data_IF_155872015146
#
_entry.id   IF_155872015146
#
_cell.length_a   1.000
_cell.length_b   1.000
_cell.length_c   1.000
_cell.angle_alpha   90.00
_cell.angle_beta   90.00
_cell.angle_gamma   90.00
#
_symmetry.space_group_name_H-M   'P 1'
#
loop_
_entity.id
_entity.type
_entity.pdbx_description
1 polymer ?
#
# COMPACT_ATOMS: atom_id res chain seq x y z
N UNK A 1 -50.41 13.59 38.98
CA UNK A 1 -49.95 13.04 40.08
C UNK A 1 -49.28 11.73 39.75
N UNK A 2 -47.55 12.11 39.33
CA UNK A 2 -46.24 11.04 39.77
C UNK A 2 -46.41 9.97 38.30
N UNK A 3 -44.93 10.69 37.35
CA UNK A 3 -44.36 10.29 37.10
C UNK A 3 -42.85 10.45 35.94
N UNK A 4 -43.03 11.38 35.78
CA UNK A 4 -41.92 12.13 35.20
C UNK A 4 -40.29 11.59 35.75
N UNK A 5 -40.52 11.45 37.02
CA UNK A 5 -39.27 11.59 37.88
C UNK A 5 -39.24 9.65 38.34
N UNK A 6 -39.69 9.04 37.77
CA UNK A 6 -39.36 8.03 38.06
C UNK A 6 -38.71 7.07 36.61
N UNK A 7 -39.02 7.51 35.27
CA UNK A 7 -38.42 6.93 34.34
C UNK A 7 -36.99 8.09 34.71
N UNK A 8 -36.22 9.35 34.89
CA UNK A 8 -35.37 9.53 34.97
C UNK A 8 -34.37 8.66 35.90
N UNK A 9 -35.04 8.13 37.14
CA UNK A 9 -33.80 7.40 38.43
C UNK A 9 -33.31 6.01 37.69
N UNK A 10 -34.16 5.11 36.59
CA UNK A 10 -33.81 4.45 36.08
C UNK A 10 -32.92 4.22 34.50
N UNK A 11 -32.71 5.34 33.91
CA UNK A 11 -32.22 5.12 32.57
C UNK A 11 -30.45 4.93 32.58
N UNK A 12 -29.68 4.09 32.34
CA UNK A 12 -28.10 3.91 31.98
C UNK A 12 -27.44 4.84 31.92
N UNK A 13 -28.06 5.68 31.05
CA UNK A 13 -27.53 6.61 30.61
C UNK A 13 -27.03 7.94 31.33
N UNK A 14 -28.03 8.26 32.02
CA UNK A 14 -28.30 9.65 32.60
C UNK A 14 -27.36 9.89 33.90
N UNK A 15 -26.69 10.72 34.33
CA UNK A 15 -25.96 10.56 35.56
C UNK A 15 -24.54 12.11 35.31
N UNK A 16 -23.77 12.23 36.16
CA UNK A 16 -22.79 12.82 35.99
C UNK A 16 -21.66 12.08 36.15
N UNK A 17 -20.52 12.16 34.45
CA UNK A 17 -19.33 11.83 34.54
C UNK A 17 -18.14 12.55 34.72
N UNK A 18 -17.06 12.33 35.55
CA UNK A 18 -15.94 13.07 36.09
C UNK A 18 -14.77 12.50 36.05
N UNK A 19 -13.95 12.79 35.97
CA UNK A 19 -12.33 12.91 35.38
C UNK A 19 -12.21 11.89 37.19
N UNK A 20 -11.92 10.33 36.86
CA UNK A 20 -10.38 10.28 37.90
C UNK A 20 -9.41 10.83 38.05
N UNK A 21 -8.53 11.55 37.27
CA UNK A 21 -7.26 12.01 37.33
C UNK A 21 -7.25 13.45 37.80
N UNK A 22 -7.36 13.75 38.90
CA UNK A 22 -6.85 14.86 39.21
C UNK A 22 -6.43 16.13 38.97
N UNK A 23 -6.74 16.18 38.18
CA UNK A 23 -6.54 17.60 36.91
C UNK A 23 -7.54 18.21 36.30
N UNK A 24 -8.32 19.04 36.86
CA UNK A 24 -9.35 20.28 36.59
C UNK A 24 -10.55 19.58 37.15
N UNK A 25 -11.26 19.91 37.77
CA UNK A 25 -12.61 19.34 38.44
C UNK A 25 -13.71 19.64 36.83
N UNK A 26 -13.34 18.98 36.19
CA UNK A 26 -14.26 18.94 34.74
C UNK A 26 -15.50 17.64 34.80
N UNK A 27 -16.71 18.66 34.38
CA UNK A 27 -17.52 17.46 34.37
C UNK A 27 -18.72 17.14 33.25
N UNK A 28 -18.97 16.21 32.56
CA UNK A 28 -20.19 15.73 31.82
C UNK A 28 -21.73 15.55 32.99
N UNK A 29 -22.80 16.02 32.30
CA UNK A 29 -24.39 15.52 33.09
C UNK A 29 -25.21 14.91 31.87
N UNK A 30 -25.74 14.13 31.96
CA UNK A 30 -26.31 13.82 31.17
C UNK A 30 -27.84 13.87 31.82
N UNK A 31 -29.31 14.17 31.26
CA UNK A 31 -30.22 14.44 31.71
C UNK A 31 -31.21 13.98 30.60
N UNK A 32 -32.72 13.53 31.05
CA UNK A 32 -33.81 13.69 30.04
C UNK A 32 -33.63 15.04 29.49
N UNK A 33 -34.17 15.47 27.99
CA UNK A 33 -34.80 16.52 27.92
C UNK A 33 -36.14 16.31 28.00
N UNK A 34 -37.10 17.66 27.59
CA UNK A 34 -38.41 17.64 27.42
C UNK A 34 -38.77 17.03 26.58
N UNK A 35 -38.12 16.77 25.60
CA UNK A 35 -38.14 16.23 23.73
C UNK A 35 -37.92 14.35 24.19
N UNK A 36 -38.95 13.55 23.55
CA UNK A 36 -38.94 11.93 24.17
C UNK A 36 -38.08 11.52 22.72
N UNK A 37 -37.27 10.56 23.85
CA UNK A 37 -36.14 10.74 22.82
C UNK A 37 -35.32 10.50 23.25
N UNK A 38 -34.43 12.07 23.79
CA UNK A 38 -33.67 12.80 23.78
C UNK A 38 -33.51 13.13 24.71
N UNK A 39 -32.07 13.34 24.74
CA UNK A 39 -30.97 13.46 26.10
C UNK A 39 -30.30 14.85 26.09
N UNK A 40 -30.27 15.87 27.17
CA UNK A 40 -29.79 17.04 27.33
C UNK A 40 -28.59 16.60 28.19
N UNK A 41 -27.15 17.29 27.54
CA UNK A 41 -25.71 17.06 27.41
C UNK A 41 -25.39 18.30 28.34
N UNK A 42 -24.40 18.79 28.97
CA UNK A 42 -23.67 20.07 29.87
C UNK A 42 -22.73 19.44 30.12
N UNK A 43 -21.60 20.01 30.04
CA UNK A 43 -20.17 20.06 30.33
C UNK A 43 -19.92 21.32 31.46
N UNK A 44 -19.22 21.61 32.28
CA UNK A 44 -18.83 22.75 32.94
C UNK A 44 -17.45 22.15 33.40
N UNK A 45 -16.91 23.43 34.48
CA UNK A 45 -16.01 23.21 34.86
C UNK A 45 -15.70 23.86 36.28
N UNK A 46 -14.54 23.86 36.94
CA UNK A 46 -14.90 24.23 38.60
C UNK A 46 -15.16 24.90 39.35
N UNK A 47 -15.99 25.82 38.39
CA UNK A 47 -16.61 27.04 39.16
C UNK A 47 -18.13 27.18 38.52
N UNK A 48 -18.53 26.44 38.11
CA UNK A 48 -19.60 25.94 38.06
C UNK A 48 -20.76 26.33 36.98
N UNK A 49 -20.10 27.16 35.96
CA UNK A 49 -20.14 27.57 34.80
C UNK A 49 -20.51 26.72 33.76
N UNK A 50 -21.92 26.70 33.13
CA UNK A 50 -22.10 25.73 31.75
C UNK A 50 -21.11 26.28 30.57
N UNK A 51 -20.60 25.43 29.89
CA UNK A 51 -20.22 26.17 28.96
C UNK A 51 -20.52 25.29 27.43
N UNK A 52 -20.84 24.33 27.60
CA UNK A 52 -21.64 23.36 26.50
C UNK A 52 -23.07 23.25 27.21
N UNK A 53 -23.94 22.73 26.43
CA UNK A 53 -25.63 22.77 26.36
C UNK A 53 -26.09 22.11 25.48
N UNK A 54 -26.19 21.20 25.24
CA UNK A 54 -27.06 20.44 24.04
C UNK A 54 -28.02 19.33 23.98
N UNK A 55 -29.09 19.16 23.16
CA UNK A 55 -29.92 18.15 23.26
C UNK A 55 -29.31 16.81 21.79
N UNK A 56 -29.47 16.07 22.23
CA UNK A 56 -29.03 14.57 21.25
C UNK A 56 -29.90 13.61 21.48
N UNK A 57 -30.13 12.67 20.55
CA UNK A 57 -30.66 11.57 20.72
C UNK A 57 -29.60 10.51 21.06
N UNK A 58 -30.10 9.26 21.25
CA UNK A 58 -29.60 7.95 21.87
C UNK A 58 -28.23 8.13 21.38
N UNK A 59 -28.22 7.81 19.74
CA UNK A 59 -27.22 7.49 19.50
C UNK A 59 -25.80 8.30 19.34
N UNK A 60 -26.06 9.42 19.11
CA UNK A 60 -25.17 10.59 19.44
C UNK A 60 -24.56 10.43 21.12
N UNK A 61 -25.65 10.08 21.87
CA UNK A 61 -25.56 9.80 23.27
C UNK A 61 -24.40 8.69 23.75
N UNK A 62 -24.32 7.75 22.72
CA UNK A 62 -23.63 6.37 23.14
C UNK A 62 -22.21 6.95 22.37
N UNK A 63 -22.28 7.34 21.27
CA UNK A 63 -20.59 7.76 20.55
C UNK A 63 -19.86 8.87 21.36
N UNK A 64 -20.74 9.81 22.04
CA UNK A 64 -20.38 10.98 23.25
C UNK A 64 -19.59 10.35 24.84
N UNK A 65 -20.66 8.82 24.94
CA UNK A 65 -20.30 7.90 26.17
C UNK A 65 -18.72 7.23 25.97
N UNK A 66 -18.64 7.03 25.21
CA UNK A 66 -17.34 6.16 24.38
C UNK A 66 -16.31 7.14 24.46
N UNK A 67 -16.13 8.20 23.60
CA UNK A 67 -15.36 9.07 23.58
C UNK A 67 -15.04 9.26 25.00
N UNK A 68 -16.03 9.92 26.03
CA UNK A 68 -15.42 10.52 27.09
C UNK A 68 -14.94 9.43 28.32
N UNK A 69 -15.62 7.92 27.75
CA UNK A 69 -14.77 6.66 28.75
C UNK A 69 -13.44 6.83 28.33
N UNK A 70 -13.10 6.82 27.25
CA UNK A 70 -11.34 6.78 26.68
C UNK A 70 -10.70 7.62 27.02
N UNK A 71 -11.25 9.48 27.28
CA UNK A 71 -10.98 10.48 27.66
C UNK A 71 -10.50 10.56 29.32
N UNK A 72 -11.24 9.18 30.16
CA UNK A 72 -11.22 9.35 31.31
C UNK A 72 -12.00 9.90 32.22
N UNK A 73 -13.20 10.10 31.45
CA UNK A 73 -14.59 10.21 32.57
C UNK A 73 -15.18 8.87 33.23
N UNK A 74 -15.13 8.63 34.02
CA UNK A 74 -16.25 7.71 34.80
C UNK A 74 -17.72 8.31 35.35
N UNK A 75 -18.73 7.60 35.35
CA UNK A 75 -19.75 7.48 36.10
C UNK A 75 -19.43 7.85 37.60
N UNK A 76 -19.77 8.56 38.36
CA UNK A 76 -19.52 8.51 39.93
C UNK A 76 -20.69 7.39 40.19
N UNK A 77 -19.57 6.56 40.76
CA UNK A 77 -20.36 5.11 41.42
C UNK A 77 -20.55 3.87 40.66
N UNK A 78 -19.63 3.94 39.36
CA UNK A 78 -19.27 3.00 38.39
C UNK A 78 -17.47 2.51 38.69
N UNK A 79 -17.34 1.84 40.05
CA UNK A 79 -16.17 1.34 40.14
C UNK A 79 -16.26 -0.47 38.84
N UNK A 80 -15.41 -0.04 38.09
CA UNK A 80 -15.03 -0.56 37.16
C UNK A 80 -15.20 -2.02 37.13
N UNK A 81 -16.09 -2.87 36.62
CA UNK A 81 -15.64 -4.00 36.58
C UNK A 81 -15.64 -4.07 34.99
N UNK A 82 -14.21 -3.67 34.63
CA UNK A 82 -13.90 -3.89 33.40
C UNK A 82 -14.24 -5.41 32.52
N UNK A 83 -15.35 -5.65 32.29
CA UNK A 83 -15.17 -6.86 31.54
C UNK A 83 -14.66 -6.39 30.44
N UNK A 84 -13.04 -6.83 30.53
CA UNK A 84 -12.28 -7.45 29.65
C UNK A 84 -13.02 -7.84 28.33
N UNK A 85 -13.14 -7.58 27.05
CA UNK A 85 -13.72 -8.51 25.67
C UNK A 85 -12.22 -9.51 26.07
N UNK A 86 -12.86 -10.74 25.27
CA UNK A 86 -11.99 -12.07 25.69
C UNK A 86 -11.12 -11.89 25.18
N UNK A 87 -9.56 -11.48 25.84
CA UNK A 87 -8.74 -11.64 24.80
C UNK A 87 -8.02 -12.83 24.47
N UNK A 88 -8.26 -13.58 23.72
CA UNK A 88 -8.38 -14.81 23.16
C UNK A 88 -6.74 -15.50 23.03
N UNK A 89 -6.17 -15.16 23.47
CA UNK A 89 -4.86 -16.02 23.97
C UNK A 89 -4.98 -17.18 23.45
N UNK A 90 -5.79 -18.08 22.73
CA UNK A 90 -6.19 -19.01 22.30
C UNK A 90 -5.99 -19.33 20.68
N UNK A 91 -6.50 -17.99 20.02
CA UNK A 91 -6.47 -17.65 18.70
C UNK A 91 -4.96 -17.99 17.89
N UNK A 92 -4.43 -17.05 18.37
CA UNK A 92 -2.80 -17.82 17.48
C UNK A 92 -2.38 -19.27 17.22
N UNK A 93 -2.79 -19.94 18.81
CA UNK A 93 -2.53 -21.32 18.72
C UNK A 93 -3.31 -22.26 17.88
N UNK A 94 -4.72 -21.77 17.94
CA UNK A 94 -5.68 -22.25 16.83
C UNK A 94 -5.52 -22.27 15.20
N UNK A 95 -4.78 -20.68 15.18
CA UNK A 95 -4.77 -20.19 13.66
C UNK A 95 -3.33 -21.73 13.53
N UNK A 96 -2.38 -21.41 14.09
CA UNK A 96 -1.20 -22.53 14.15
C UNK A 96 -1.64 -23.42 13.93
N UNK A 97 -2.38 -24.42 14.42
CA UNK A 97 -2.52 -25.45 14.73
C UNK A 97 -3.90 -25.72 13.07
N UNK A 98 -4.45 -24.94 12.66
CA UNK A 98 -5.39 -24.58 11.01
C UNK A 98 -4.11 -24.85 10.29
N UNK A 99 -3.10 -24.10 10.02
CA UNK A 99 -2.17 -24.15 8.69
C UNK A 99 -1.40 -25.44 8.77
N UNK A 100 -1.03 -26.44 10.28
CA UNK A 100 -0.54 -27.25 10.22
C UNK A 100 -1.36 -28.59 9.55
N UNK A 101 -2.73 -28.53 10.09
CA UNK A 101 -3.44 -29.55 9.35
C UNK A 101 -3.77 -29.19 7.62
N UNK A 102 -3.82 -27.95 7.20
CA UNK A 102 -4.04 -27.47 5.91
C UNK A 102 -2.68 -28.39 4.76
N UNK A 103 -1.30 -28.03 5.48
CA UNK A 103 -0.53 -28.52 4.99
C UNK A 103 -0.27 -29.49 4.65
N UNK A 104 -1.08 -30.89 5.22
CA UNK A 104 -0.94 -32.31 5.15
C UNK A 104 -1.69 -32.72 4.03
N UNK A 105 -2.94 -31.93 3.94
CA UNK A 105 -4.10 -32.32 2.72
C UNK A 105 -3.96 -31.91 1.84
N UNK A 106 -3.04 -31.23 1.08
CA UNK A 106 -2.76 -30.73 -0.32
C UNK A 106 -1.73 -31.50 -1.29
N UNK A 107 -2.31 -33.20 -1.82
CA UNK A 107 -1.52 -33.26 -3.06
C UNK A 107 -1.54 -32.65 -4.11
N UNK A 108 0.00 -32.66 -4.60
CA UNK A 108 0.31 -31.28 -5.46
C UNK A 108 -0.13 -32.06 -6.89
N UNK A 109 -0.84 -31.55 -7.46
CA UNK A 109 -1.10 -31.72 -8.63
C UNK A 109 0.71 -31.82 -10.00
N UNK A 110 0.61 -32.81 -10.30
CA UNK A 110 1.91 -32.14 -11.47
C UNK A 110 2.43 -31.27 -12.25
N UNK A 111 1.62 -30.14 -11.99
CA UNK A 111 2.02 -29.20 -12.71
C UNK A 111 3.60 -28.44 -12.72
N UNK A 112 4.26 -28.12 -13.57
CA UNK A 112 5.50 -27.76 -13.60
C UNK A 112 5.89 -26.61 -13.02
N UNK A 113 6.61 -26.95 -12.16
CA UNK A 113 6.85 -25.06 -10.91
C UNK A 113 8.44 -24.70 -10.99
N UNK A 114 8.64 -23.68 -10.81
CA UNK A 114 9.76 -23.17 -10.73
C UNK A 114 9.68 -22.50 -9.12
N UNK A 115 11.16 -22.65 -8.06
CA UNK A 115 10.91 -22.13 -7.13
C UNK A 115 11.67 -20.47 -7.04
N UNK A 116 10.42 -19.61 -6.69
CA UNK A 116 11.04 -18.13 -6.74
C UNK A 116 10.77 -18.06 -4.87
N UNK A 117 11.93 -17.32 -4.44
CA UNK A 117 12.01 -17.36 -2.58
C UNK A 117 11.51 -18.52 -2.35
N UNK A 118 10.36 -18.81 -1.10
CA UNK A 118 10.39 -19.97 -0.67
C UNK A 118 8.93 -20.99 -1.47
N UNK A 119 8.26 -19.70 -2.65
CA UNK A 119 7.18 -20.26 -3.16
C UNK A 119 7.54 -21.01 -4.47
N UNK A 120 6.87 -21.72 -4.81
CA UNK A 120 6.47 -22.99 -6.11
C UNK A 120 5.15 -22.15 -6.60
N UNK A 121 6.57 -21.75 -8.04
CA UNK A 121 5.49 -21.00 -8.93
C UNK A 121 5.08 -21.64 -10.23
N UNK A 122 3.83 -21.89 -10.23
CA UNK A 122 3.64 -22.78 -11.79
C UNK A 122 4.57 -21.78 -12.68
N UNK A 123 4.85 -22.78 -13.89
CA UNK A 123 5.42 -22.05 -14.80
C UNK A 123 4.35 -21.92 -16.27
N UNK A 124 4.19 -20.99 -16.86
CA UNK A 124 3.29 -20.54 -18.09
C UNK A 124 4.19 -21.12 -19.15
N UNK A 125 3.22 -20.19 -20.30
CA UNK A 125 3.78 -20.44 -21.98
C UNK A 125 5.25 -19.35 -22.12
N UNK A 126 6.15 -20.28 -22.66
CA UNK A 126 7.14 -19.20 -23.77
C UNK A 126 6.86 -18.47 -24.24
N UNK A 127 6.81 -17.03 -24.43
CA UNK A 127 6.17 -16.19 -25.45
C UNK A 127 7.00 -14.63 -25.31
N UNK A 128 7.50 -13.94 -27.11
CA UNK A 128 8.00 -12.47 -27.12
C UNK A 128 8.27 -11.90 -26.03
N UNK A 129 6.68 -12.08 -25.15
CA UNK A 129 6.47 -11.24 -23.84
C UNK A 129 6.84 -11.19 -22.93
N UNK A 130 7.55 -12.66 -22.44
CA UNK A 130 7.96 -13.05 -20.81
C UNK A 130 9.12 -12.19 -20.98
N UNK A 131 9.46 -10.86 -19.88
CA UNK A 131 10.69 -10.29 -19.31
C UNK A 131 11.99 -10.75 -19.29
N UNK A 132 13.24 -10.19 -19.85
CA UNK A 132 14.21 -10.79 -19.42
C UNK A 132 14.74 -10.77 -18.20
N UNK A 133 14.87 -12.38 -17.26
CA UNK A 133 15.65 -12.69 -16.40
C UNK A 133 16.92 -11.46 -15.88
N UNK A 134 16.53 -10.95 -15.21
CA UNK A 134 17.60 -10.35 -14.26
C UNK A 134 18.22 -11.41 -13.30
N UNK A 135 19.30 -11.92 -13.50
CA UNK A 135 20.42 -12.92 -13.11
C UNK A 135 20.39 -12.52 -11.56
N UNK A 136 21.08 -10.68 -11.47
CA UNK A 136 21.39 -10.26 -9.93
C UNK A 136 19.96 -9.96 -8.90
N UNK A 137 18.59 -9.98 -9.42
CA UNK A 137 17.48 -9.86 -8.80
C UNK A 137 17.78 -10.21 -7.66
N UNK A 138 17.40 -9.71 -6.56
CA UNK A 138 16.87 -10.49 -5.48
C UNK A 138 15.64 -10.61 -4.98
N UNK A 139 15.46 -11.47 -4.46
CA UNK A 139 13.72 -12.11 -3.56
C UNK A 139 14.10 -12.34 -2.04
N UNK A 140 13.91 -10.85 -1.20
CA UNK A 140 13.68 -10.92 -0.06
C UNK A 140 12.75 -12.08 0.45
N UNK A 141 12.86 -12.68 1.55
CA UNK A 141 12.06 -13.07 2.17
C UNK A 141 10.55 -12.86 2.24
N UNK A 142 10.19 -11.40 2.50
CA UNK A 142 9.21 -10.22 3.00
C UNK A 142 8.77 -10.50 1.40
N UNK A 143 9.05 -11.35 0.51
CA UNK A 143 7.93 -11.38 -0.93
C UNK A 143 7.34 -12.27 -1.21
N UNK A 144 7.73 -13.52 -0.48
CA UNK A 144 7.14 -14.65 -0.02
C UNK A 144 5.54 -14.61 -0.76
N UNK A 145 5.23 -13.77 0.78
CA UNK A 145 3.40 -13.68 0.75
C UNK A 145 3.16 -12.39 -0.36
N UNK A 146 4.10 -11.97 -1.36
CA UNK A 146 3.19 -11.35 -2.83
C UNK A 146 3.44 -12.68 -3.73
N UNK A 147 4.27 -13.37 -3.67
CA UNK A 147 4.38 -14.36 -4.72
C UNK A 147 3.50 -15.39 -4.35
N UNK A 148 3.58 -16.00 -3.10
CA UNK A 148 1.90 -16.81 -2.81
C UNK A 148 0.90 -16.09 -3.64
N UNK A 149 -0.03 -14.69 -2.94
CA UNK A 149 -0.62 -14.18 -3.81
C UNK A 149 -0.89 -14.12 -5.03
N UNK A 150 0.29 -14.10 -5.95
CA UNK A 150 0.40 -14.07 -7.16
C UNK A 150 -0.03 -15.49 -7.97
N UNK A 151 0.42 -16.69 -7.22
CA UNK A 151 -0.07 -17.83 -7.23
C UNK A 151 -1.42 -18.32 -7.41
N UNK A 152 -2.20 -17.77 -6.16
CA UNK A 152 -3.74 -17.65 -5.88
C UNK A 152 -4.47 -16.88 -7.04
N UNK A 153 -3.66 -16.00 -7.41
CA UNK A 153 -4.80 -15.34 -9.04
C UNK A 153 -5.28 -14.13 -8.00
N UNK A 154 -4.74 -13.87 -6.66
CA UNK A 154 -5.26 -12.48 -6.23
C UNK A 154 -4.42 -11.24 -7.06
N UNK A 155 -5.91 -9.87 -7.01
CA UNK A 155 -5.41 -8.78 -7.12
C UNK A 155 -4.68 -8.28 -6.51
N UNK A 156 -3.17 -7.99 -7.19
CA UNK A 156 -2.42 -7.49 -6.06
C UNK A 156 -2.03 -5.89 -6.67
N UNK A 157 -1.60 -4.73 -5.86
CA UNK A 157 -1.13 -3.49 -5.69
C UNK A 157 0.08 -3.50 -4.71
N UNK A 158 0.95 -2.86 -5.27
CA UNK A 158 2.17 -2.43 -5.01
C UNK A 158 2.14 -1.24 -4.60
N UNK A 159 2.60 0.11 -3.35
CA UNK A 159 2.36 0.62 -2.97
C UNK A 159 3.78 1.44 -2.41
N UNK A 160 4.26 1.73 -2.89
CA UNK A 160 6.06 2.33 -2.52
C UNK A 160 6.44 3.61 -3.53
N UNK A 161 7.61 4.13 -2.60
CA UNK A 161 8.48 4.78 -3.43
C UNK A 161 9.19 4.27 -5.08
N UNK A 162 8.90 6.00 -5.80
CA UNK A 162 9.65 5.67 -7.03
C UNK A 162 11.14 4.51 -6.84
N UNK A 163 11.16 3.65 -8.20
CA UNK A 163 12.82 3.10 -7.50
C UNK A 163 12.53 1.88 -6.60
N UNK A 164 11.62 1.84 -6.03
CA UNK A 164 12.13 0.46 -4.78
C UNK A 164 11.75 -0.94 -5.65
N UNK A 165 11.29 -1.03 -7.00
CA UNK A 165 11.17 -2.17 -7.44
C UNK A 165 9.85 -2.60 -7.26
N UNK A 166 9.04 -1.99 -7.50
CA UNK A 166 7.08 -2.43 -7.90
C UNK A 166 7.26 -3.94 -8.53
N UNK A 167 7.06 -3.00 -9.91
CA UNK A 167 7.11 -3.21 -11.66
C UNK A 167 8.29 -4.38 -11.47
N UNK A 168 9.61 -4.08 -11.01
CA UNK A 168 10.70 -5.07 -11.07
C UNK A 168 10.41 -6.82 -10.81
N UNK A 169 9.73 -6.07 -9.49
CA UNK A 169 9.20 -7.25 -8.49
C UNK A 169 8.36 -8.40 -9.23
N UNK A 170 7.45 -7.80 -9.94
CA UNK A 170 6.51 -8.84 -10.68
C UNK A 170 6.86 -9.47 -11.92
N UNK A 171 7.87 -8.71 -12.60
CA UNK A 171 8.56 -9.02 -14.26
C UNK A 171 9.70 -10.15 -13.70
N UNK A 172 10.29 -9.90 -12.80
CA UNK A 172 11.14 -10.71 -12.05
C UNK A 172 10.53 -12.33 -12.12
N UNK A 173 9.55 -12.01 -11.47
CA UNK A 173 8.50 -13.39 -11.04
C UNK A 173 8.03 -14.15 -12.36
N UNK A 174 7.34 -13.33 -13.57
CA UNK A 174 6.88 -13.37 -14.67
C UNK A 174 8.08 -14.27 -15.24
N UNK A 175 9.29 -13.46 -15.16
CA UNK A 175 10.42 -14.03 -16.55
C UNK A 175 10.76 -15.42 -16.18
N UNK A 176 11.13 -15.41 -14.82
CA UNK A 176 11.73 -16.84 -14.43
C UNK A 176 10.62 -18.22 -14.32
N UNK A 177 9.41 -17.87 -14.40
CA UNK A 177 8.46 -18.47 -14.06
C UNK A 177 7.40 -18.37 -15.80
N UNK A 178 7.77 -18.03 -16.57
CA UNK A 178 7.93 -17.75 -18.35
C UNK A 178 6.21 -17.57 -18.37
N UNK A 179 5.61 -16.38 -17.55
CA UNK A 179 4.69 -15.77 -18.34
C UNK A 179 4.99 -14.34 -18.87
N UNK A 180 4.31 -14.33 -19.94
CA UNK A 180 3.91 -13.26 -20.68
C UNK A 180 3.49 -11.78 -20.01
N UNK A 181 4.30 -10.70 -20.23
CA UNK A 181 3.58 -9.32 -19.21
C UNK A 181 3.29 -8.52 -20.84
N UNK A 182 2.11 -7.46 -19.86
CA UNK A 182 1.84 -6.71 -20.46
C UNK A 182 2.02 -5.52 -19.61
N UNK A 183 2.32 -4.65 -20.11
CA UNK A 183 2.71 -2.90 -19.22
C UNK A 183 1.56 -2.10 -19.63
N UNK A 184 0.80 -1.49 -19.10
CA UNK A 184 -0.01 -0.17 -19.16
C UNK A 184 0.24 1.01 -18.41
N UNK A 185 1.19 2.03 -18.65
CA UNK A 185 1.68 2.98 -17.77
C UNK A 185 0.55 4.16 -17.68
N UNK A 186 0.12 4.46 -16.85
CA UNK A 186 -1.07 5.08 -16.43
C UNK A 186 -0.34 6.69 -16.12
N UNK A 187 0.30 7.48 -17.60
CA UNK A 187 0.76 8.81 -17.66
C UNK A 187 -0.42 9.81 -17.79
N UNK A 188 -1.27 9.71 -17.60
CA UNK A 188 -2.55 10.79 -17.74
C UNK A 188 -3.11 11.08 -18.93
N UNK A 189 -2.22 10.05 -20.24
CA UNK A 189 -2.72 10.44 -21.30
C UNK A 189 -2.80 9.17 -22.04
N UNK A 190 -3.06 8.32 -21.12
CA UNK A 190 -3.66 6.99 -21.28
C UNK A 190 -4.87 6.70 -21.34
N UNK A 191 -5.67 6.80 -22.99
CA UNK A 191 -7.03 6.91 -22.71
C UNK A 191 -7.95 5.35 -22.94
N UNK A 192 -9.39 5.49 -22.43
CA UNK A 192 -9.77 4.48 -22.33
C UNK A 192 -9.56 3.26 -23.54
N UNK A 193 -9.67 3.97 -25.10
CA UNK A 193 -9.11 3.19 -25.95
C UNK A 193 -8.00 2.39 -26.42
N UNK A 194 -6.92 3.00 -25.65
CA UNK A 194 -5.40 2.49 -25.45
C UNK A 194 -6.00 1.10 -24.50
N UNK A 195 -6.69 1.24 -23.62
CA UNK A 195 -6.76 0.40 -22.43
C UNK A 195 -7.72 -0.92 -22.46
N UNK A 196 -9.21 -0.47 -23.23
CA UNK A 196 -10.26 -1.27 -24.01
C UNK A 196 -10.17 -2.06 -25.41
N UNK A 197 -10.33 -0.75 -25.87
CA UNK A 197 -9.66 -0.63 -27.71
C UNK A 197 -10.77 0.16 -28.20
N UNK A 198 -10.87 -0.06 -29.38
CA UNK A 198 -11.68 1.06 -30.21
C UNK A 198 -12.11 0.66 -31.96
N UNK A 199 -13.27 0.92 -32.46
CA UNK A 199 -13.33 0.80 -34.20
C UNK A 199 -12.36 1.27 -35.07
N UNK A 200 -11.78 0.84 -35.82
CA UNK A 200 -11.00 1.51 -36.37
C UNK A 200 -11.69 1.10 -38.14
N UNK A 201 -11.47 1.56 -39.27
CA UNK A 201 -11.80 1.43 -40.43
C UNK A 201 -10.19 0.84 -41.14
N UNK A 202 -10.04 -0.96 -42.09
CA UNK A 202 -8.99 -1.21 -42.87
C UNK A 202 -9.33 -1.35 -43.80
N UNK A 203 -9.30 -1.11 -45.16
CA UNK A 203 -9.66 -1.55 -46.40
C UNK A 203 -11.44 -1.52 -46.73
N UNK A 204 -12.01 -0.42 -46.13
CA UNK A 204 -13.30 -0.01 -46.27
C UNK A 204 -14.07 -0.99 -45.34
N UNK A 205 -13.96 -1.81 -44.21
CA UNK A 205 -14.32 -2.91 -43.29
C UNK A 205 -14.16 -2.11 -41.84
N UNK A 206 -14.65 -1.87 -41.36
CA UNK A 206 -14.81 -1.98 -39.72
C UNK A 206 -14.55 -2.46 -39.06
N UNK A 207 -13.52 -2.40 -38.24
CA UNK A 207 -12.60 -3.80 -37.64
C UNK A 207 -12.40 -2.94 -35.84
N UNK A 208 -13.05 -4.04 -34.53
CA UNK A 208 -12.71 -3.85 -34.18
C UNK A 208 -10.79 -4.21 -33.19
N UNK A 209 -10.39 -3.47 -32.96
CA UNK A 209 -8.87 -3.64 -32.16
C UNK A 209 -9.36 -3.10 -30.60
N UNK A 210 -8.73 -4.62 -29.89
CA UNK A 210 -8.57 -4.65 -28.32
C UNK A 210 -7.65 -4.05 -28.14
N UNK A 211 -7.44 -3.32 -26.82
CA UNK A 211 -6.82 -2.42 -26.30
C UNK A 211 -6.17 -3.67 -25.18
N UNK A 212 -5.19 -2.91 -24.67
CA UNK A 212 -4.10 -3.92 -23.24
C UNK A 212 -4.87 -4.90 -22.49
N UNK A 213 -6.19 -4.37 -21.89
CA UNK A 213 -7.00 -5.40 -21.17
C UNK A 213 -7.91 -6.29 -21.84
N UNK A 214 -8.41 -6.58 -22.56
CA UNK A 214 -8.94 -7.38 -23.56
C UNK A 214 -8.05 -8.37 -23.70
N UNK A 215 -6.75 -8.02 -24.38
CA UNK A 215 -5.48 -8.35 -24.93
C UNK A 215 -4.95 -9.72 -23.97
N UNK A 216 -4.67 -9.08 -22.67
CA UNK A 216 -4.52 -9.54 -21.76
C UNK A 216 -5.32 -10.81 -20.91
N UNK A 217 -6.38 -10.29 -20.57
CA UNK A 217 -7.46 -11.11 -20.38
C UNK A 217 -7.95 -12.94 -21.21
N UNK A 218 -8.07 -12.11 -22.41
CA UNK A 218 -7.94 -12.94 -23.65
C UNK A 218 -6.87 -14.06 -23.90
N UNK A 219 -5.26 -13.65 -24.09
CA UNK A 219 -4.16 -14.35 -23.94
C UNK A 219 -3.43 -15.16 -22.66
N UNK A 220 -4.07 -14.64 -21.50
CA UNK A 220 -3.64 -15.24 -20.12
C UNK A 220 -2.70 -14.39 -19.75
N UNK A 221 -2.17 -13.40 -19.86
CA UNK A 221 -0.89 -12.75 -20.02
C UNK A 221 -1.00 -12.04 -18.73
N UNK A 222 -0.26 -11.64 -18.27
CA UNK A 222 0.24 -10.84 -16.75
C UNK A 222 -0.13 -9.49 -17.25
N UNK A 223 -1.05 -9.47 -16.94
CA UNK A 223 -1.04 -7.09 -16.90
C UNK A 223 -0.75 -6.43 -15.69
N UNK A 224 0.23 -5.69 -15.85
CA UNK A 224 0.82 -4.30 -15.03
C UNK A 224 0.16 -2.89 -15.58
N UNK A 225 -0.48 -2.42 -14.30
CA UNK A 225 -1.17 -0.97 -14.61
C UNK A 225 -0.06 -0.16 -13.69
N UNK A 226 1.03 0.32 -14.32
CA UNK A 226 1.57 1.22 -13.60
C UNK A 226 1.14 2.78 -13.35
N UNK A 227 1.44 3.38 -11.92
CA UNK A 227 0.90 4.30 -11.81
C UNK A 227 -0.27 4.46 -12.04
N UNK A 228 -1.27 3.36 -11.02
CA UNK A 228 -2.66 3.40 -11.10
C UNK A 228 -3.51 5.14 -9.92
N UNK A 229 -2.78 5.35 -9.69
CA UNK A 229 -3.14 6.37 -9.46
C UNK A 229 -3.36 7.50 -9.82
N UNK A 230 -2.43 8.12 -11.28
CA UNK A 230 -2.78 8.51 -12.47
C UNK A 230 -3.62 8.48 -13.39
N UNK A 231 -4.12 7.10 -13.59
CA UNK A 231 -5.19 6.57 -14.09
C UNK A 231 -6.66 7.41 -14.53
N UNK A 232 -7.08 7.58 -15.31
CA UNK A 232 -8.52 8.25 -15.80
C UNK A 232 -9.77 7.13 -15.32
N UNK A 233 -10.39 8.30 -13.97
CA UNK A 233 -11.34 8.02 -13.68
C UNK A 233 -12.35 6.61 -14.45
N UNK A 234 -12.59 7.24 -16.11
CA UNK A 234 -13.18 6.05 -16.98
C UNK A 234 -12.24 4.59 -16.89
N UNK A 235 -11.16 4.55 -16.92
CA UNK A 235 -10.24 3.06 -16.55
C UNK A 235 -10.50 2.75 -15.39
N UNK A 236 -10.32 3.34 -14.23
CA UNK A 236 -10.85 2.57 -12.74
C UNK A 236 -12.25 1.96 -12.69
N UNK A 237 -13.38 3.05 -13.50
CA UNK A 237 -14.33 2.51 -13.75
C UNK A 237 -14.54 0.88 -14.39
N UNK A 238 -13.78 0.75 -15.58
CA UNK A 238 -13.97 -0.65 -16.11
C UNK A 238 -13.09 -1.51 -15.54
N UNK A 239 -11.66 -1.20 -14.55
CA UNK A 239 -11.08 -2.20 -13.89
C UNK A 239 -12.18 -2.52 -12.29
N UNK A 240 -13.23 -2.24 -12.47
CA UNK A 240 -14.01 -2.46 -10.89
C UNK A 240 -14.74 -3.90 -11.19
N UNK A 241 -15.34 -4.03 -12.16
CA UNK A 241 -15.81 -4.74 -12.87
C UNK A 241 -14.68 -6.56 -12.97
N UNK A 242 -13.63 -5.94 -13.18
CA UNK A 242 -12.25 -6.97 -13.45
C UNK A 242 -11.85 -7.55 -12.56
N UNK A 243 -11.61 -6.54 -11.64
CA UNK A 243 -11.53 -6.73 -9.72
C UNK A 243 -12.57 -7.62 -8.91
N UNK A 244 -13.78 -7.75 -9.35
CA UNK A 244 -14.58 -8.41 -8.85
C UNK A 244 -13.84 -10.55 -8.64
N UNK A 245 -14.33 -10.57 -8.02
CA UNK A 245 -14.45 -12.37 -8.29
C UNK A 245 -14.94 -13.19 -9.40
N UNK A 246 -14.59 -13.56 -9.93
CA UNK A 246 -14.52 -13.92 -11.67
C UNK A 246 -15.08 -12.77 -12.40
N UNK A 247 -14.38 -11.69 -12.40
CA UNK A 247 -14.94 -10.67 -12.93
C UNK A 247 -14.67 -10.51 -14.50
N UNK A 248 -15.70 -9.88 -14.86
CA UNK A 248 -15.55 -10.30 -16.21
C UNK A 248 -15.65 -8.58 -17.07
N UNK A 249 -15.43 -8.65 -18.71
CA UNK A 249 -15.32 -6.87 -18.93
C UNK A 249 -16.42 -7.48 -20.05
N UNK A 250 -17.22 -6.14 -19.80
CA UNK A 250 -18.27 -5.73 -20.68
C UNK A 250 -17.93 -4.98 -22.06
N UNK A 251 -17.30 -5.16 -23.06
CA UNK A 251 -17.31 -4.30 -23.78
C UNK A 251 -18.26 -4.26 -25.02
N UNK A 252 -18.94 -3.12 -24.33
CA UNK A 252 -20.63 -2.13 -24.48
C UNK A 252 -20.01 -1.95 -26.04
N UNK A 253 -19.22 -1.46 -26.33
CA UNK A 253 -19.17 -0.77 -27.91
C UNK A 253 -18.92 -1.87 -29.10
N UNK A 254 -18.73 -3.19 -28.42
CA UNK A 254 -18.38 -4.28 -28.83
C UNK A 254 -19.53 -5.28 -29.13
N UNK A 255 -21.05 -4.36 -29.55
CA UNK A 255 -22.10 -5.52 -29.41
C UNK A 255 -22.08 -5.80 -27.84
N UNK A 256 -22.16 -5.41 -26.65
CA UNK A 256 -21.74 -5.79 -25.34
C UNK A 256 -21.06 -7.43 -25.39
N UNK A 257 -20.25 -7.87 -26.11
CA UNK A 257 -19.61 -9.13 -26.05
C UNK A 257 -18.60 -9.21 -24.14
N UNK A 258 -18.98 -10.34 -23.92
CA UNK A 258 -18.23 -10.53 -22.95
C UNK A 258 -16.99 -10.90 -22.21
N UNK A 259 -15.74 -10.39 -22.11
CA UNK A 259 -14.61 -11.06 -21.90
C UNK A 259 -14.67 -11.58 -20.98
N UNK A 260 -14.49 -13.15 -20.92
CA UNK A 260 -13.70 -14.03 -19.43
C UNK A 260 -12.21 -13.76 -19.55
N UNK A 261 -11.53 -13.82 -17.81
CA UNK A 261 -10.41 -13.84 -17.89
C UNK A 261 -9.73 -15.65 -18.02
N UNK A 262 -8.72 -15.77 -18.96
CA UNK A 262 -7.54 -16.89 -19.15
C UNK A 262 -7.41 -17.20 -17.96
N UNK A 263 -7.67 -18.43 -17.51
CA UNK A 263 -7.25 -18.75 -16.09
C UNK A 263 -5.56 -18.41 -15.60
N UNK A 264 -4.60 -17.86 -16.31
CA UNK A 264 -3.30 -17.61 -16.58
C UNK A 264 -3.21 -16.41 -16.24
N UNK A 265 -4.61 -15.49 -16.34
CA UNK A 265 -4.69 -13.90 -16.84
C UNK A 265 -4.10 -13.65 -15.25
N UNK A 266 -3.13 -13.21 -14.91
CA UNK A 266 -2.95 -12.07 -13.51
C UNK A 266 -3.07 -10.43 -13.76
N UNK A 267 -4.23 -9.87 -12.76
CA UNK A 267 -3.38 -8.41 -12.99
C UNK A 267 -3.19 -7.63 -11.72
N UNK A 268 -2.09 -6.64 -11.97
CA UNK A 268 -1.26 -6.09 -11.15
C UNK A 268 -1.56 -4.51 -11.25
N UNK A 269 -1.12 -4.07 -10.20
CA UNK A 269 -1.24 -2.13 -10.32
C UNK A 269 -0.53 -1.85 -9.49
N UNK A 270 0.70 -0.70 -9.83
CA UNK A 270 1.59 -0.02 -8.79
C UNK A 270 1.18 1.15 -8.61
N UNK A 271 1.63 1.65 -7.90
CA UNK A 271 1.47 3.19 -7.20
C UNK A 271 2.42 3.92 -6.70
N UNK A 272 2.46 5.11 -6.91
CA UNK A 272 3.46 5.80 -6.00
C UNK A 272 3.05 6.45 -4.57
N UNK A 273 1.79 6.90 -4.32
CA UNK A 273 1.10 7.08 -3.13
C UNK A 273 -0.11 6.19 -2.85
N UNK A 274 -0.15 6.18 -1.75
CA UNK A 274 -1.68 5.16 -1.22
C UNK A 274 -2.45 6.79 -0.79
N UNK A 275 -3.78 6.44 -1.66
CA UNK A 275 -4.57 7.65 -1.22
C UNK A 275 -4.66 8.70 0.10
N UNK A 276 -6.06 8.62 0.66
CA UNK A 276 -5.97 9.30 1.92
C UNK A 276 -5.17 8.51 3.60
N UNK A 277 -4.12 8.28 3.03
CA UNK A 277 -3.47 7.19 4.20
C UNK A 277 -1.48 7.45 4.74
N UNK A 278 -1.33 8.13 3.36
CA UNK A 278 0.27 8.70 3.19
C UNK A 278 0.13 10.02 3.28
N UNK A 279 1.13 9.90 4.39
CA UNK A 279 1.98 11.18 5.40
C UNK A 279 2.62 12.04 4.08
N UNK A 280 2.91 11.39 3.59
CA UNK A 280 3.57 11.93 1.85
C UNK A 280 2.95 12.40 0.89
N UNK A 281 1.27 12.16 0.98
CA UNK A 281 0.52 12.84 0.08
C UNK A 281 0.68 14.39 -0.63
N UNK A 282 1.17 15.28 -0.08
CA UNK A 282 1.34 16.46 -0.78
C UNK A 282 2.60 16.03 -1.62
N UNK A 283 3.70 15.23 -1.77
CA UNK A 283 4.31 15.14 -2.55
C UNK A 283 4.35 14.44 -3.68
N UNK A 284 2.50 13.87 -4.11
CA UNK A 284 2.03 13.81 -5.59
C UNK A 284 1.01 14.48 -5.77
N UNK A 285 1.04 15.66 -6.18
CA UNK A 285 0.10 16.35 -6.95
C UNK A 285 -0.12 15.44 -8.20
N UNK A 286 -1.96 15.87 -8.35
CA UNK A 286 -2.24 15.34 -9.41
C UNK A 286 -2.75 13.71 -9.34
N UNK A 287 -2.30 12.70 -8.32
CA UNK A 287 -2.90 11.48 -7.75
C UNK A 287 -4.41 11.50 -7.95
N UNK A 288 -5.27 10.61 -8.28
CA UNK A 288 -6.51 10.11 -7.95
C UNK A 288 -6.84 9.23 -6.71
N UNK A 289 -7.68 9.80 -5.90
CA UNK A 289 -8.14 9.29 -4.76
C UNK A 289 -8.68 7.96 -4.68
N UNK A 290 -7.94 7.01 -4.94
CA UNK A 290 -8.52 5.81 -4.72
C UNK A 290 -9.40 5.56 -3.06
N UNK A 291 -11.16 5.23 -3.48
CA UNK A 291 -11.49 5.04 -1.95
C UNK A 291 -11.40 3.88 -1.78
N UNK A 292 -11.82 3.69 -0.10
CA UNK A 292 -11.40 2.47 0.49
C UNK A 292 -12.08 0.90 -0.42
N UNK A 293 -13.29 0.92 -0.75
CA UNK A 293 -14.26 0.08 -1.68
C UNK A 293 -13.48 -0.54 -2.87
N UNK A 294 -12.78 0.77 -3.49
CA UNK A 294 -11.88 0.14 -4.41
C UNK A 294 -10.37 -0.67 -4.19
N UNK A 295 -9.72 0.00 -3.09
CA UNK A 295 -9.05 -0.49 -2.43
C UNK A 295 -9.10 -2.25 -2.03
N UNK A 296 -10.00 -2.60 -1.16
CA UNK A 296 -10.73 -3.63 -0.73
C UNK A 296 -11.02 -4.75 -1.78
N UNK A 297 -10.85 -4.67 -3.09
CA UNK A 297 -10.69 -5.48 -4.35
C UNK A 297 -9.39 -5.68 -4.49
N UNK A 298 -8.70 -5.19 -4.38
CA UNK A 298 -6.93 -5.06 -4.49
C UNK A 298 -6.44 -6.11 -3.27
N UNK A 299 -5.44 -7.10 -2.97
CA UNK A 299 -4.46 -6.99 -1.94
C UNK A 299 -3.27 -6.25 -2.30
N UNK A 300 -3.40 -5.36 -1.15
CA UNK A 300 -2.39 -4.09 -1.12
C UNK A 300 -0.93 -4.35 -0.46
N UNK A 301 -0.17 -4.18 -1.17
CA UNK A 301 1.29 -4.57 0.15
C UNK A 301 2.31 -3.06 -0.28
N UNK A 302 2.90 -2.37 1.01
CA UNK A 302 3.52 -1.58 0.86
C UNK A 302 5.16 -1.95 0.84
N UNK A 303 5.95 -1.39 -0.22
CA UNK A 303 6.94 -1.81 -0.78
C UNK A 303 7.84 -0.68 -0.39
N UNK A 304 8.47 -0.88 0.37
CA UNK A 304 9.88 0.18 1.03
C UNK A 304 11.43 -0.43 0.16
N UNK A 305 12.32 0.61 0.19
CA UNK A 305 13.85 0.13 -0.22
C UNK A 305 14.02 -1.04 0.49
N UNK A 306 14.69 -1.79 -0.05
CA UNK A 306 15.71 -2.83 0.62
C UNK A 306 16.36 -2.39 1.89
N UNK A 307 16.19 -2.97 2.74
CA UNK A 307 17.60 -2.92 4.13
C UNK A 307 18.88 -2.55 3.16
N UNK A 308 19.71 -2.34 4.32
CA UNK A 308 21.15 -1.59 3.60
C UNK A 308 21.91 -2.82 3.33
N UNK A 309 21.14 -4.15 3.99
CA UNK A 309 22.37 -5.59 4.39
C UNK A 309 22.07 -6.27 2.35
N UNK A 310 20.34 -6.25 2.44
CA UNK A 310 19.67 -6.54 1.19
C UNK A 310 20.23 -5.76 -0.07
N UNK A 311 20.55 -4.20 0.11
CA UNK A 311 21.19 -3.65 -1.15
C UNK A 311 22.56 -4.16 -1.09
N UNK A 312 23.42 -4.06 0.00
CA UNK A 312 24.89 -4.24 -0.93
C UNK A 312 24.72 -5.89 -1.24
N UNK A 313 24.01 -6.89 -0.61
CA UNK A 313 23.48 -7.71 -1.72
C UNK A 313 23.21 -7.70 -3.21
N UNK A 314 22.37 -6.54 -3.49
CA UNK A 314 22.12 -6.28 -4.89
C UNK A 314 22.95 -5.60 -5.52
N UNK A 315 23.86 -4.53 -4.78
CA UNK A 315 25.06 -4.18 -5.30
C UNK A 315 26.13 -5.17 -5.67
N UNK A 316 26.35 -6.04 -5.28
CA UNK A 316 27.22 -7.40 -5.18
C UNK A 316 26.84 -7.99 -5.94
N UNK A 317 25.69 -8.56 -6.30
CA UNK A 317 25.53 -9.33 -7.37
C UNK A 317 25.07 -8.99 -8.78
N UNK A 318 24.97 -7.57 -8.59
CA UNK A 318 24.83 -6.56 -10.37
C UNK A 318 25.92 -5.98 -10.56
N UNK A 319 27.04 -5.33 -9.58
CA UNK A 319 28.32 -5.51 -10.14
C UNK A 319 29.49 -6.02 -10.19
N UNK A 320 29.46 -7.54 -9.57
CA UNK A 320 30.53 -8.62 -9.46
C UNK A 320 31.31 -8.51 -10.99
N UNK A 321 32.59 -8.92 -10.75
CA UNK A 321 33.16 -9.31 -9.25
C UNK A 321 33.56 -7.59 -9.05
N UNK A 322 33.74 -6.71 -9.68
CA UNK A 322 34.26 -4.97 -9.47
C UNK A 322 33.53 -4.56 -7.97
N UNK A 323 32.48 -5.33 -7.82
CA UNK A 323 31.83 -4.38 -6.01
C UNK A 323 32.63 -5.60 -5.12
N UNK A 324 33.17 -4.92 -4.07
CA UNK A 324 33.48 -5.91 -3.12
C UNK A 324 32.42 -5.52 -1.56
N UNK A 325 32.35 -6.14 -0.72
CA UNK A 325 31.24 -6.10 -0.06
C UNK A 325 31.13 -4.88 1.14
N UNK A 326 32.55 -4.27 2.00
CA UNK A 326 32.62 -3.09 2.11
C UNK A 326 32.58 -2.27 1.40
N UNK A 327 32.24 -2.13 0.52
CA UNK A 327 32.31 -0.82 -0.79
C UNK A 327 30.51 -1.28 -1.05
N UNK A 328 29.93 -2.13 -1.30
CA UNK A 328 28.80 -2.42 -0.86
C UNK A 328 28.14 -1.91 0.16
N UNK A 329 28.48 -2.42 1.13
CA UNK A 329 27.95 -2.10 2.97
C UNK A 329 28.56 -0.50 2.71
N UNK A 330 29.08 0.17 2.53
CA UNK A 330 29.69 1.94 2.58
C UNK A 330 27.93 2.35 1.72
N UNK A 331 28.08 1.95 0.28
CA UNK A 331 27.07 2.19 -0.62
C UNK A 331 25.98 2.07 0.24
N UNK A 332 25.24 1.59 0.63
CA UNK A 332 23.83 0.90 0.98
C UNK A 332 24.23 1.39 1.97
N UNK A 333 24.45 2.00 3.30
CA UNK A 333 25.20 2.72 4.65
C UNK A 333 24.26 4.55 4.18
N UNK A 334 25.31 4.83 2.87
CA UNK A 334 24.65 6.31 2.50
C UNK A 334 23.31 6.37 1.85
N UNK A 335 22.83 5.34 0.83
CA UNK A 335 21.43 5.46 0.83
C UNK A 335 21.04 5.50 1.83
N UNK A 336 20.90 4.62 2.70
CA UNK A 336 19.78 4.22 3.82
C UNK A 336 20.22 5.76 4.76
N UNK A 337 20.87 6.29 4.84
CA UNK A 337 21.05 7.65 5.46
C UNK A 337 20.23 8.73 4.76
N UNK A 338 20.49 8.53 3.80
CA UNK A 338 20.16 9.76 2.69
C UNK A 338 18.35 9.78 2.42
N UNK A 339 17.68 7.95 2.48
CA UNK A 339 16.61 8.04 2.87
C UNK A 339 15.64 8.29 4.18
N UNK A 340 16.85 7.91 5.61
CA UNK A 340 16.07 8.60 6.87
C UNK A 340 16.38 10.25 6.38
N UNK A 341 17.44 11.04 5.87
CA UNK A 341 17.00 12.06 5.80
C UNK A 341 15.55 13.00 4.95
N UNK A 342 15.68 12.21 3.71
CA UNK A 342 14.18 11.87 3.38
C UNK A 342 12.94 12.12 4.14
N UNK A 343 12.60 11.01 5.27
CA UNK A 343 11.92 10.69 6.42
C UNK A 343 11.83 12.01 7.00
N UNK A 344 12.83 12.62 7.43
CA UNK A 344 12.92 13.78 7.76
C UNK A 344 12.70 14.92 7.14
N UNK A 345 12.25 14.86 6.24
CA UNK A 345 12.18 16.24 5.39
C UNK A 345 13.26 17.15 5.54
N UNK A 346 14.36 16.50 5.80
CA UNK A 346 15.14 17.27 5.50
C UNK A 346 16.74 17.13 3.47
N UNK A 347 15.49 16.30 2.77
CA UNK A 347 15.55 15.98 1.54
C UNK A 347 14.42 16.05 0.94
N UNK A 348 14.06 16.87 -0.42
CA UNK A 348 12.70 16.74 -1.02
C UNK A 348 12.63 15.32 -1.81
N UNK A 349 13.45 14.56 -1.94
CA UNK A 349 13.03 13.56 -2.52
C UNK A 349 13.94 12.24 -2.32
N UNK A 350 13.62 11.15 -1.50
CA UNK A 350 13.97 10.06 -1.37
C UNK A 350 15.06 9.72 -2.57
N UNK A 351 16.21 9.36 -2.11
CA UNK A 351 17.21 8.38 -2.31
C UNK A 351 16.93 6.65 -2.94
N UNK A 352 16.70 6.84 -4.46
CA UNK A 352 16.42 5.51 -4.85
C UNK A 352 17.11 4.12 -4.94
N UNK A 353 16.90 2.86 -5.12
CA UNK A 353 17.81 2.12 -4.95
C UNK A 353 18.65 2.12 -7.03
N UNK A 354 17.49 2.63 -7.57
CA UNK A 354 17.88 2.88 -9.09
C UNK A 354 19.04 3.63 -8.76
N UNK A 355 19.31 4.60 -8.31
CA UNK A 355 20.06 5.83 -8.40
C UNK A 355 21.31 5.65 -7.37
N UNK A 356 21.06 4.70 -6.60
CA UNK A 356 22.49 3.71 -6.07
C UNK A 356 23.28 2.85 -6.66
N UNK A 357 22.85 2.50 -7.45
CA UNK A 357 23.10 1.53 -8.77
C UNK A 357 23.66 2.20 -9.91
N UNK A 358 23.64 2.87 -10.00
CA UNK A 358 23.66 3.97 -11.26
C UNK A 358 25.08 4.79 -10.96
N UNK A 359 24.91 5.66 -9.78
CA UNK A 359 26.02 5.78 -8.83
C UNK A 359 27.12 4.92 -8.77
N UNK A 360 26.62 3.12 -8.26
CA UNK A 360 28.09 2.43 -7.92
C UNK A 360 28.44 2.22 -8.97
N UNK A 361 27.88 2.02 -10.78
CA UNK A 361 28.16 1.95 -11.60
C UNK A 361 29.17 2.74 -12.46
N UNK A 362 28.68 4.11 -12.22
CA UNK A 362 29.80 4.96 -12.84
C UNK A 362 31.41 5.32 -11.69
N UNK A 363 30.85 5.23 -10.28
CA UNK A 363 32.20 4.93 -9.69
C UNK A 363 32.81 3.99 -9.65
N UNK A 364 32.80 2.88 -10.22
CA UNK A 364 33.61 1.53 -10.36
C UNK A 364 34.15 2.44 -11.57
N UNK A 365 33.54 2.76 -12.68
CA UNK A 365 34.08 3.29 -13.95
C UNK A 365 35.31 4.93 -13.63
N UNK A 366 35.07 5.89 -13.07
CA UNK A 366 35.36 6.52 -13.11
C UNK A 366 36.91 6.63 -11.99
N UNK A 367 36.80 5.78 -10.91
CA UNK A 367 37.49 5.57 -9.58
C UNK A 367 37.19 6.32 -8.55
N UNK A 368 35.93 7.36 -8.72
CA UNK A 368 35.77 9.04 -8.12
C UNK A 368 34.04 8.73 -7.80
N UNK A 369 34.36 8.08 -6.30
CA UNK A 369 32.94 8.27 -5.94
C UNK A 369 31.94 10.30 -5.94
N UNK A 370 32.90 10.94 -5.80
CA UNK A 370 32.04 12.38 -5.84
C UNK A 370 32.12 12.86 -6.92
N UNK A 371 33.43 12.25 -8.24
CA UNK A 371 33.35 13.20 -9.36
C UNK A 371 32.01 12.05 -10.08
N UNK A 372 31.80 10.95 -10.04
CA UNK A 372 30.37 9.70 -9.74
C UNK A 372 29.24 10.45 -9.54
N UNK A 373 29.17 11.63 -8.52
CA UNK A 373 27.93 11.64 -7.78
C UNK A 373 27.46 13.13 -8.68
N UNK A 374 28.40 13.52 -9.46
CA UNK A 374 27.78 14.45 -10.16
C UNK A 374 26.67 14.34 -11.44
N UNK A 375 27.62 13.49 -11.96
CA UNK A 375 25.95 13.12 -12.87
C UNK A 375 25.09 12.27 -12.64
N UNK A 376 25.33 11.32 -11.37
CA UNK A 376 24.09 9.87 -10.65
C UNK A 376 23.38 10.69 -9.70
N UNK A 377 23.29 12.15 -9.01
CA UNK A 377 23.14 12.33 -8.20
C UNK A 377 22.83 13.92 -8.31
N UNK A 378 23.91 14.46 -7.99
CA UNK A 378 23.97 16.25 -7.75
C UNK A 378 23.48 17.18 -9.28
N UNK A 379 23.05 16.72 -10.47
CA UNK A 379 22.62 17.23 -11.70
C UNK A 379 21.07 16.98 -11.23
N UNK A 380 20.67 16.26 -10.55
CA UNK A 380 19.13 15.80 -10.83
C UNK A 380 18.18 16.33 -9.36
N UNK A 381 19.00 17.22 -8.55
CA UNK A 381 18.07 17.59 -6.97
C UNK A 381 18.89 19.05 -7.32
N UNK A 382 18.06 19.77 -5.99
CA UNK A 382 18.23 21.18 -5.73
C UNK A 382 19.86 21.05 -5.15
N UNK A 383 20.28 22.55 -5.72
CA UNK A 383 21.67 22.87 -4.46
C UNK A 383 21.68 22.25 -3.22
N UNK A 384 20.96 22.56 -2.42
CA UNK A 384 20.37 22.32 -0.95
C UNK A 384 20.22 20.62 -1.05
N UNK A 385 19.50 20.12 -1.26
CA UNK A 385 19.75 18.19 -1.84
C UNK A 385 21.03 18.04 -1.78
N UNK A 386 21.41 18.39 -2.93
CA UNK A 386 22.82 18.35 -3.24
C UNK A 386 23.87 18.10 -2.46
N UNK A 387 24.08 19.52 -1.78
CA UNK A 387 24.87 20.04 -0.69
C UNK A 387 25.31 19.22 0.73
N UNK A 388 23.62 18.66 1.07
CA UNK A 388 23.13 17.61 2.21
C UNK A 388 23.78 16.14 1.79
N UNK A 389 23.07 15.62 0.72
CA UNK A 389 23.77 14.12 0.04
C UNK A 389 25.59 14.02 -0.02
N UNK A 390 26.22 15.27 -0.54
CA UNK A 390 27.56 15.71 -0.71
C UNK A 390 27.83 15.10 1.16
N UNK A 391 27.66 15.92 1.73
CA UNK A 391 27.85 16.38 3.47
C UNK A 391 27.95 14.51 3.76
N UNK A 392 26.26 13.86 3.69
CA UNK A 392 26.37 11.87 3.78
C UNK A 392 27.53 11.43 3.29
N UNK A 393 27.90 11.71 2.12
CA UNK A 393 28.79 10.72 1.40
C UNK A 393 30.40 11.32 1.96
N UNK A 394 30.18 12.50 2.01
CA UNK A 394 31.70 12.61 3.06
C UNK A 394 32.21 12.14 4.23
N UNK A 395 31.22 11.90 4.68
CA UNK A 395 31.04 11.19 6.30
C UNK A 395 30.94 9.33 6.60
N UNK A 396 30.77 8.96 5.39
CA UNK A 396 31.35 8.01 5.10
C UNK A 396 32.48 7.23 4.21
N UNK A 397 32.89 8.26 3.21
CA UNK A 397 33.76 8.15 2.73
C UNK A 397 34.83 9.03 2.93
N UNK A 398 35.99 8.53 3.19
CA UNK A 398 37.16 9.36 3.66
C UNK A 398 38.16 9.54 2.73
N UNK A 399 37.83 10.77 1.68
CA UNK A 399 39.03 10.81 0.93
C UNK A 399 40.15 11.47 1.33
N UNK A 400 41.21 11.13 0.94
CA UNK A 400 42.88 11.11 0.72
C UNK A 400 43.01 12.85 0.21
N UNK A 401 43.57 13.58 0.50
CA UNK A 401 43.95 14.77 0.84
C UNK A 401 44.45 15.68 -0.02
#
# INVERSE_FOLDING_TARGET
MNAPELQAQNDPHTGVYERATGLADEWWRVSLSDRPHMYRIEHGGAGGRVDIDTVVDLDNLRAKLIKWQREGFARAGDEQSETEAPRDSGFLAALKHAIETTSKSAKPRAERSVTIGNVRVPVGRASPLVPAVNSAYLFAERFNDIIADIVENRRVMLIGHTGAGKTSLIEQVAARSKHGVLRSNMNGQTTVSDFVGFWTVKGGETMWVDGVLPTAMREGLWLIIDELDFAEPSILAVLTAVLEPNGRLLLKEKGNEIVAAHPSFRLFATANAVGAMSQFRHLYQGANLMNEAFLDRWRVYLLDYLSPDEEAEVLMRTLAPRMSRPMAETLAAIASDCRAAFTREDLASAFSTRRLLDWAELMLRTGDPERAAGPAIYAKVSPEDAALIRSIIRHHIVFDA
#
